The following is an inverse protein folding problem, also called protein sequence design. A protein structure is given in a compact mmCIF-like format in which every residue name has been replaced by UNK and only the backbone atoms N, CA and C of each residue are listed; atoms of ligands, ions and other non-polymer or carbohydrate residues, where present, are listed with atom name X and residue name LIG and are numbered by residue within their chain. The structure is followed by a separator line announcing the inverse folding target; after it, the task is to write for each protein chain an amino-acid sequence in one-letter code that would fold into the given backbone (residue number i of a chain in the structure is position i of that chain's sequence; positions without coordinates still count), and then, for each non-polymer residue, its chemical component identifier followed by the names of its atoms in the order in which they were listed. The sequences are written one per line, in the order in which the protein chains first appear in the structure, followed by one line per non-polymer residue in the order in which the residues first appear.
data_IF_306722469932
#
_entry.id   IF_306722469932
#
_cell.length_a   1.000
_cell.length_b   1.000
_cell.length_c   1.000
_cell.angle_alpha   90.00
_cell.angle_beta   90.00
_cell.angle_gamma   90.00
#
_symmetry.space_group_name_H-M   'P 1'
#
loop_
_entity.id
_entity.type
_entity.pdbx_description
1 polymer ?
#
# COMPACT_ATOMS: atom_id res chain seq x y z
N UNK A 1 0.86 4.16 23.63
CA UNK A 1 1.19 2.73 24.21
C UNK A 1 -0.06 1.89 23.82
N UNK A 2 0.13 0.96 23.36
CA UNK A 2 -0.85 -0.33 23.26
C UNK A 2 -1.18 -0.86 24.61
N UNK A 3 -2.28 -0.96 25.54
CA UNK A 3 -2.98 -1.68 26.56
C UNK A 3 -2.41 -2.70 26.32
N UNK A 4 -1.52 -3.32 26.69
CA UNK A 4 -1.50 -4.57 26.52
C UNK A 4 -2.20 -5.33 27.70
N UNK A 5 -3.31 -6.31 27.79
CA UNK A 5 -3.66 -6.90 28.79
C UNK A 5 -3.24 -8.08 29.19
N UNK A 6 -1.86 -8.65 28.16
CA UNK A 6 -1.06 -10.00 28.59
C UNK A 6 -1.97 -11.01 27.91
N UNK A 7 -2.77 -10.66 26.73
CA UNK A 7 -3.91 -11.40 26.31
C UNK A 7 -3.29 -11.85 25.04
N UNK A 8 -2.99 -10.48 24.59
CA UNK A 8 -2.45 -10.60 23.05
C UNK A 8 -1.27 -10.26 23.10
N UNK A 9 -0.47 -11.59 22.54
CA UNK A 9 1.16 -11.25 21.87
C UNK A 9 1.37 -10.71 20.57
N UNK A 10 2.22 -10.62 20.09
CA UNK A 10 2.99 -9.94 18.97
C UNK A 10 3.86 -10.91 18.29
N UNK A 11 3.61 -11.75 17.33
CA UNK A 11 4.97 -12.57 16.46
C UNK A 11 5.57 -11.97 16.32
N UNK A 12 7.11 -12.38 17.14
CA UNK A 12 8.53 -11.86 16.46
C UNK A 12 8.80 -13.51 15.79
N UNK A 13 9.41 -13.40 14.62
CA UNK A 13 9.84 -14.26 13.91
C UNK A 13 9.33 -15.68 14.23
N UNK A 14 8.40 -16.26 13.81
CA UNK A 14 8.22 -17.05 13.13
C UNK A 14 7.92 -18.60 14.54
N UNK A 15 7.86 -17.52 15.70
CA UNK A 15 7.33 -18.13 16.96
C UNK A 15 5.90 -18.76 17.31
N UNK A 16 5.19 -19.38 17.79
CA UNK A 16 4.26 -19.11 17.85
C UNK A 16 3.17 -18.62 18.75
N UNK A 17 2.11 -17.84 18.95
CA UNK A 17 1.46 -16.94 19.61
C UNK A 17 -0.18 -17.27 20.04
N UNK A 18 -0.68 -17.45 21.02
CA UNK A 18 -1.72 -17.08 21.36
C UNK A 18 -2.29 -16.14 21.58
N UNK A 19 -3.51 -16.16 20.67
CA UNK A 19 -3.81 -14.66 20.77
C UNK A 19 -5.82 -14.81 20.93
N UNK A 20 -6.33 -14.05 21.54
CA UNK A 20 -7.33 -14.01 22.59
C UNK A 20 -8.31 -13.79 21.01
N UNK A 21 -8.93 -14.68 20.91
CA UNK A 21 -10.31 -14.52 19.61
C UNK A 21 -10.87 -12.87 19.70
N UNK A 22 -10.34 -11.99 19.60
CA UNK A 22 -11.20 -10.65 19.83
C UNK A 22 -10.11 -9.55 19.50
N UNK A 23 -9.44 -10.02 18.04
CA UNK A 23 -8.82 -9.06 17.33
C UNK A 23 -9.79 -7.55 17.01
N UNK A 24 -10.32 -7.99 16.57
CA UNK A 24 -11.77 -7.20 16.47
C UNK A 24 -11.95 -6.23 17.31
N UNK A 25 -12.15 -7.10 18.08
CA UNK A 25 -12.38 -5.94 19.84
C UNK A 25 -11.35 -4.81 20.25
N UNK A 26 -10.24 -5.66 19.76
CA UNK A 26 -8.70 -5.02 20.04
C UNK A 26 -8.89 -3.72 19.08
N UNK A 27 -8.52 -3.76 17.95
CA UNK A 27 -8.64 -2.86 16.72
C UNK A 27 -9.90 -1.31 16.90
N UNK A 28 -11.11 -2.21 17.39
CA UNK A 28 -11.87 -1.05 17.78
C UNK A 28 -11.95 -0.39 18.83
N UNK A 29 -11.42 -0.71 20.24
CA UNK A 29 -11.18 -0.45 21.19
C UNK A 29 -9.89 0.79 21.34
N UNK A 30 -8.94 0.81 20.21
CA UNK A 30 -8.16 1.36 20.04
C UNK A 30 -8.39 2.77 18.53
N UNK A 31 -9.74 2.46 18.31
CA UNK A 31 -10.34 3.94 17.57
C UNK A 31 -10.66 4.59 17.81
N UNK A 32 -10.54 5.91 17.60
CA UNK A 32 -11.13 7.02 18.39
C UNK A 32 -12.12 7.80 18.27
N UNK A 33 -12.59 7.81 16.79
CA UNK A 33 -13.19 8.78 15.69
C UNK A 33 -14.43 7.57 15.20
N UNK A 34 -15.62 8.38 15.37
CA UNK A 34 -16.86 7.97 14.28
C UNK A 34 -16.54 7.44 13.02
N UNK A 35 -15.94 8.03 12.31
CA UNK A 35 -15.74 7.84 10.72
C UNK A 35 -14.54 7.68 10.69
N UNK A 36 -13.84 6.27 10.34
CA UNK A 36 -12.94 5.53 9.63
C UNK A 36 -12.86 5.19 8.34
N UNK A 37 -11.58 5.87 7.78
CA UNK A 37 -11.20 5.21 6.20
C UNK A 37 -9.99 3.98 6.87
N UNK A 38 -10.00 3.14 6.00
CA UNK A 38 -9.29 1.74 5.92
C UNK A 38 -8.64 2.25 4.44
N UNK A 39 -7.52 2.52 4.49
CA UNK A 39 -6.51 3.18 3.40
C UNK A 39 -5.74 1.67 3.14
N UNK A 40 -5.78 1.06 1.38
CA UNK A 40 -5.03 0.37 1.01
C UNK A 40 -4.42 0.72 -0.10
N UNK A 41 -3.06 0.61 -0.40
CA UNK A 41 -2.71 0.97 -2.23
C UNK A 41 -1.99 0.13 -3.07
N UNK A 42 -2.25 0.19 -4.18
CA UNK A 42 -0.87 -0.94 -5.50
C UNK A 42 -0.91 -0.08 -6.47
N UNK A 43 0.00 -0.42 -7.02
CA UNK A 43 0.43 -0.19 -8.69
C UNK A 43 -0.82 -0.51 -9.73
N UNK A 44 -1.03 0.48 -10.49
CA UNK A 44 -2.33 -0.09 -11.55
C UNK A 44 -1.68 -0.35 -12.91
N UNK A 45 -0.23 -1.25 -12.97
CA UNK A 45 0.53 -1.62 -13.99
C UNK A 45 0.21 -3.01 -14.91
N UNK A 46 -0.64 -3.54 -13.80
CA UNK A 46 -1.54 -4.72 -14.16
C UNK A 46 -2.94 -5.17 -14.17
N UNK A 47 -3.18 -6.05 -14.06
CA UNK A 47 -4.33 -6.74 -13.62
C UNK A 47 -3.97 -6.91 -11.88
N UNK A 48 -4.81 -6.86 -11.04
CA UNK A 48 -3.94 -7.09 -9.41
C UNK A 48 -3.93 -8.54 -9.48
N UNK A 49 -2.67 -8.63 -9.20
CA UNK A 49 -2.17 -9.75 -8.38
C UNK A 49 -2.68 -10.69 -7.17
N UNK A 50 -2.77 -11.40 -6.98
CA UNK A 50 -3.71 -12.87 -6.06
C UNK A 50 -3.19 -11.83 -4.60
N UNK A 51 -1.73 -11.58 -4.19
CA UNK A 51 -1.49 -10.52 -3.04
C UNK A 51 -2.80 -9.66 -2.52
N UNK A 52 -2.60 -8.67 -4.10
CA UNK A 52 -3.50 -7.60 -3.95
C UNK A 52 -4.85 -7.86 -3.26
N UNK A 53 -5.42 -9.00 -4.31
CA UNK A 53 -6.64 -8.77 -3.87
C UNK A 53 -7.38 -9.47 -2.57
N UNK A 54 -5.90 -10.32 -2.21
CA UNK A 54 -6.23 -10.21 -0.09
C UNK A 54 -6.31 -9.68 0.43
N UNK A 55 -5.40 -8.19 -0.02
CA UNK A 55 -5.14 -6.93 1.13
C UNK A 55 -7.02 -6.19 0.59
N UNK A 56 -7.09 -6.39 -0.88
CA UNK A 56 -8.59 -5.49 -0.49
C UNK A 56 -9.67 -6.65 -0.01
N UNK A 57 -9.17 -7.71 0.05
CA UNK A 57 -11.12 -8.63 0.68
C UNK A 57 -10.57 -7.98 2.29
N UNK A 58 -9.28 -8.36 2.59
CA UNK A 58 -9.31 -8.31 4.09
C UNK A 58 -9.74 -6.73 5.06
N UNK A 59 -9.51 -5.58 3.47
CA UNK A 59 -9.96 -3.91 4.18
C UNK A 59 -11.36 -3.96 4.16
N UNK A 60 -11.96 -4.79 3.28
CA UNK A 60 -13.40 -4.87 3.30
C UNK A 60 -14.27 -5.58 4.13
N UNK A 61 -13.45 -6.67 4.43
CA UNK A 61 -14.02 -7.86 5.63
C UNK A 61 -13.58 -6.70 7.28
N UNK A 62 -12.19 -6.73 7.10
CA UNK A 62 -12.27 -5.32 8.49
C UNK A 62 -13.11 -4.53 8.72
N UNK A 63 -13.27 -3.76 8.14
CA UNK A 63 -14.39 -2.51 7.46
C UNK A 63 -15.82 -3.55 8.18
N UNK A 64 -16.39 -4.28 7.70
CA UNK A 64 -17.60 -5.01 7.80
C UNK A 64 -17.68 -5.72 9.39
N UNK A 65 -16.51 -6.51 9.74
CA UNK A 65 -16.75 -6.79 11.01
C UNK A 65 -16.59 -5.72 12.07
N UNK A 66 -15.91 -4.88 11.28
CA UNK A 66 -15.75 -3.40 12.95
C UNK A 66 -16.80 -2.72 13.20
N UNK A 67 -17.63 -2.93 11.67
CA UNK A 67 -18.87 -1.90 11.95
C UNK A 67 -20.14 -3.00 12.51
N UNK A 68 -20.29 -4.22 12.32
CA UNK A 68 -20.99 -5.25 13.24
C UNK A 68 -20.66 -5.44 14.76
N UNK A 69 -18.99 -5.10 14.92
CA UNK A 69 -19.19 -5.04 16.50
C UNK A 69 -19.43 -3.56 16.95
N UNK A 70 -19.28 -2.79 16.31
CA UNK A 70 -19.64 -1.22 16.76
C UNK A 70 -20.04 -0.68 15.65
N UNK A 71 -21.31 -0.41 15.77
CA UNK A 71 -22.53 0.06 14.83
C UNK A 71 -22.38 1.62 15.09
N UNK A 72 -21.72 2.29 15.57
CA UNK A 72 -21.44 3.94 15.67
C UNK A 72 -20.27 4.45 15.09
N UNK A 73 -19.79 2.96 14.44
CA UNK A 73 -18.82 3.77 13.18
C UNK A 73 -19.34 3.35 11.88
N UNK A 74 -18.63 4.27 11.42
CA UNK A 74 -18.48 4.82 9.74
C UNK A 74 -17.54 4.54 9.17
N UNK A 75 -17.07 3.77 8.14
CA UNK A 75 -16.22 3.00 7.92
C UNK A 75 -16.39 3.22 6.10
N UNK A 76 -15.19 3.22 5.62
CA UNK A 76 -15.05 3.17 4.19
C UNK A 76 -13.60 2.83 3.90
N UNK A 77 -13.58 2.47 2.49
CA UNK A 77 -12.21 1.84 1.81
C UNK A 77 -11.47 3.08 1.14
N UNK A 78 -10.34 3.05 1.64
CA UNK A 78 -9.68 4.35 0.69
C UNK A 78 -8.19 3.73 -0.37
N UNK A 79 -8.65 3.40 -1.41
CA UNK A 79 -7.46 2.78 -2.64
C UNK A 79 -6.74 3.97 -3.03
N UNK A 80 -5.48 3.73 -2.92
CA UNK A 80 -4.98 4.71 -3.27
C UNK A 80 -3.73 4.54 -4.34
N UNK A 81 -4.35 4.69 -5.49
CA UNK A 81 -3.60 4.27 -6.90
C UNK A 81 -2.17 4.96 -6.68
N UNK A 82 -0.80 3.91 -7.41
CA UNK A 82 0.42 4.96 -7.20
C UNK A 82 0.36 4.89 -8.82
N UNK A 83 0.28 6.11 -9.43
CA UNK A 83 0.05 5.98 -10.86
C UNK A 83 1.26 6.95 -11.37
N UNK A 84 2.07 7.13 -10.18
CA UNK A 84 3.67 7.53 -10.66
C UNK A 84 5.34 6.20 -10.53
N UNK A 85 4.29 5.23 -10.68
CA UNK A 85 4.98 4.02 -11.49
C UNK A 85 5.28 3.85 -12.25
N UNK A 86 6.82 3.00 -12.87
CA UNK A 86 7.23 3.42 -14.30
C UNK A 86 6.10 2.13 -14.97
N UNK A 87 5.65 3.59 -16.76
CA UNK A 87 5.37 2.77 -17.30
C UNK A 87 6.21 2.35 -18.78
N UNK A 88 7.20 3.25 -18.44
CA UNK A 88 8.57 3.07 -19.70
C UNK A 88 10.00 3.81 -18.92
N UNK A 89 10.45 2.85 -19.08
CA UNK A 89 11.75 3.49 -18.71
C UNK A 89 13.27 3.26 -19.43
N UNK A 90 13.61 4.89 -19.84
CA UNK A 90 15.17 4.61 -20.75
C UNK A 90 15.95 5.16 -20.46
N UNK A 91 16.95 5.05 -21.02
CA UNK A 91 18.65 5.50 -20.50
C UNK A 91 19.12 6.01 -21.46
N UNK A 92 19.39 7.46 -21.27
CA UNK A 92 19.88 8.43 -21.45
C UNK A 92 20.95 9.09 -21.24
N UNK A 93 21.66 9.12 -21.67
CA UNK A 93 23.54 9.31 -21.17
C UNK A 93 23.75 8.44 -20.08
N UNK A 94 23.31 7.19 -19.73
CA UNK A 94 23.60 6.91 -18.74
C UNK A 94 22.69 6.66 -17.62
N UNK A 95 21.91 8.04 -17.39
CA UNK A 95 20.74 8.12 -16.93
C UNK A 95 19.43 7.62 -16.74
N UNK A 96 18.93 7.03 -15.97
CA UNK A 96 17.69 5.66 -16.68
C UNK A 96 16.60 7.14 -15.86
N UNK A 97 15.66 7.46 -17.00
CA UNK A 97 14.71 8.11 -17.23
C UNK A 97 13.31 6.85 -17.32
N UNK A 98 12.52 7.49 -16.23
CA UNK A 98 10.78 7.05 -16.73
C UNK A 98 9.68 8.11 -17.29
N UNK A 99 8.54 7.07 -17.66
CA UNK A 99 7.74 7.97 -18.33
C UNK A 99 6.82 7.24 -17.02
N UNK A 100 5.88 7.89 -16.43
CA UNK A 100 4.85 7.14 -15.43
C UNK A 100 3.22 6.76 -16.03
N UNK A 101 3.26 5.71 -15.11
CA UNK A 101 1.74 5.22 -15.56
C UNK A 101 0.61 5.87 -15.88
N UNK A 102 0.20 6.77 -15.01
CA UNK A 102 -0.16 8.87 -14.95
C UNK A 102 -0.67 8.67 -16.54
N UNK A 103 -2.28 8.43 -17.26
CA UNK A 103 -2.35 8.86 -18.37
C UNK A 103 -1.89 8.12 -19.29
N UNK A 104 -1.64 6.59 -19.04
CA UNK A 104 -1.35 5.77 -20.35
C UNK A 104 -2.40 4.53 -20.26
N UNK A 105 -2.66 4.41 -21.48
CA UNK A 105 -3.49 3.16 -21.69
C UNK A 105 -3.18 1.71 -21.04
N UNK A 106 -2.15 1.87 -20.84
CA UNK A 106 -1.97 0.28 -19.25
C UNK A 106 -2.07 0.59 -17.94
N UNK A 107 -2.47 1.67 -17.61
CA UNK A 107 -3.26 2.16 -16.15
C UNK A 107 -4.60 1.94 -16.72
N UNK A 108 -5.00 2.65 -17.55
CA UNK A 108 -6.93 2.26 -17.78
C UNK A 108 -7.48 1.21 -18.31
N UNK A 109 -6.84 0.55 -18.99
CA UNK A 109 -6.38 -1.07 -18.78
C UNK A 109 -6.43 -1.89 -17.62
N UNK A 110 -6.00 -1.46 -16.69
CA UNK A 110 -5.26 -2.14 -15.45
C UNK A 110 -6.35 -1.48 -14.48
N UNK A 111 -6.89 -0.64 -14.66
CA UNK A 111 -8.04 0.12 -13.51
C UNK A 111 -8.93 0.01 -13.81
N UNK A 112 -9.64 -0.79 -14.60
CA UNK A 112 -10.87 -1.56 -15.00
C UNK A 112 -10.81 -3.10 -13.88
N UNK A 113 -10.03 -3.17 -13.65
CA UNK A 113 -9.88 -5.04 -13.29
C UNK A 113 -10.02 -4.51 -11.96
N UNK A 114 -8.81 -3.54 -11.47
CA UNK A 114 -9.26 -3.07 -10.02
C UNK A 114 -10.14 -2.32 -9.80
N UNK A 115 -11.22 -1.53 -10.36
CA UNK A 115 -12.52 -1.44 -10.36
C UNK A 115 -13.10 -2.40 -10.12
N UNK A 116 -13.27 -2.87 -11.04
CA UNK A 116 -14.38 -4.40 -10.76
C UNK A 116 -14.32 -5.03 -9.51
N UNK A 117 -12.81 -5.30 -8.95
CA UNK A 117 -12.58 -6.36 -7.78
C UNK A 117 -13.56 -5.35 -6.77
N UNK A 118 -12.89 -3.83 -6.35
CA UNK A 118 -13.20 -2.96 -5.88
C UNK A 118 -14.42 -3.06 -5.90
N UNK A 119 -15.66 -2.65 -6.65
CA UNK A 119 -17.26 -3.08 -6.61
C UNK A 119 -17.50 -4.28 -6.32
N UNK A 120 -17.11 -5.11 -6.29
CA UNK A 120 -17.55 -6.39 -5.94
C UNK A 120 -17.43 -6.71 -4.03
N UNK A 121 -16.22 -6.01 -3.80
CA UNK A 121 -16.46 -6.72 -2.30
C UNK A 121 -16.84 -4.99 -1.98
N UNK A 122 -17.23 -4.03 -2.33
CA UNK A 122 -18.09 -3.14 -1.60
C UNK A 122 -19.30 -3.63 -1.66
N UNK A 123 -20.13 -4.08 -2.83
CA UNK A 123 -21.33 -4.27 -2.89
C UNK A 123 -21.72 -5.64 -1.76
N UNK A 124 -20.65 -6.38 -1.86
CA UNK A 124 -20.45 -7.56 -0.85
C UNK A 124 -20.88 -7.36 0.65
N UNK A 125 -19.68 -6.66 1.24
CA UNK A 125 -20.08 -6.06 2.69
C UNK A 125 -20.36 -4.95 2.72
N UNK A 126 -21.03 -4.62 1.61
CA UNK A 126 -22.10 -2.80 2.14
C UNK A 126 -21.28 -1.62 2.41
N UNK A 127 -19.83 -2.21 2.09
CA UNK A 127 -18.80 -0.79 2.51
C UNK A 127 -18.69 0.12 1.36
N UNK A 128 -18.81 1.86 1.53
CA UNK A 128 -18.24 2.48 -0.06
C UNK A 128 -16.97 2.55 0.06
N UNK A 129 -16.13 2.91 -1.12
CA UNK A 129 -15.08 3.15 -1.59
C UNK A 129 -15.22 3.98 -1.94
N UNK A 130 -13.42 4.87 -2.47
CA UNK A 130 -12.74 6.15 -3.03
C UNK A 130 -11.80 5.67 -3.56
N UNK A 131 -11.24 6.41 -4.51
CA UNK A 131 -10.18 6.22 -5.45
C UNK A 131 -8.95 7.48 -5.15
N UNK A 132 -8.18 7.04 -4.57
CA UNK A 132 -6.98 8.64 -5.00
C UNK A 132 -6.36 8.52 -5.53
N UNK A 133 -5.67 8.87 -6.38
CA UNK A 133 -4.31 9.16 -7.09
C UNK A 133 -3.31 10.31 -6.34
N UNK A 134 -1.82 10.05 -7.04
CA UNK A 134 -0.79 10.42 -6.11
C UNK A 134 -0.92 12.28 -5.85
N UNK A 135 -1.89 13.00 -7.44
CA UNK A 135 -1.55 14.11 -7.37
C UNK A 135 -2.69 14.54 -6.46
N UNK A 136 -3.84 13.95 -6.38
CA UNK A 136 -4.53 14.34 -4.76
C UNK A 136 -3.88 14.60 -3.95
N UNK A 137 -3.27 12.68 -3.58
CA UNK A 137 -2.61 12.80 -2.44
C UNK A 137 -1.85 13.77 -2.02
N UNK A 138 -0.77 14.04 -2.74
CA UNK A 138 -0.17 15.51 -2.38
C UNK A 138 -1.07 16.62 -2.40
N UNK A 139 -1.90 16.89 -2.63
CA UNK A 139 -2.51 18.21 -2.50
C UNK A 139 -3.46 18.20 -1.45
N UNK A 140 -3.09 17.51 -0.36
CA UNK A 140 -3.87 17.57 1.28
C UNK A 140 -2.41 18.52 1.76
N UNK A 141 -3.54 19.33 2.70
CA UNK A 141 -2.88 21.18 2.90
C UNK A 141 -1.48 20.89 3.63
N UNK A 142 -1.54 19.28 4.70
CA UNK A 142 -0.46 18.87 5.40
C UNK A 142 0.80 18.30 4.80
N UNK A 143 0.42 18.14 3.75
CA UNK A 143 2.26 17.44 2.73
C UNK A 143 2.82 18.86 2.26
N UNK A 144 3.03 19.92 2.44
CA UNK A 144 3.69 21.28 2.05
C UNK A 144 4.03 20.99 3.70
N UNK A 145 3.87 20.90 4.48
CA UNK A 145 4.25 21.17 6.14
C UNK A 145 5.12 19.36 6.43
N UNK A 146 4.86 18.46 6.31
CA UNK A 146 5.47 17.01 5.90
C UNK A 146 6.84 17.08 5.00
N UNK A 147 6.64 17.61 3.75
CA UNK A 147 7.65 17.83 3.04
C UNK A 147 9.06 18.57 3.45
N UNK A 148 8.10 19.74 3.83
CA UNK A 148 9.50 21.03 4.57
C UNK A 148 10.06 20.21 5.70
N UNK A 149 9.51 19.59 6.67
CA UNK A 149 9.93 18.62 7.80
C UNK A 149 11.17 17.88 7.24
N UNK A 150 10.91 16.86 6.03
CA UNK A 150 11.64 15.72 5.58
C UNK A 150 13.10 16.59 4.63
N UNK A 151 12.88 17.51 3.88
CA UNK A 151 13.59 18.18 3.67
C UNK A 151 14.87 19.14 4.45
N UNK A 152 14.32 19.52 5.30
CA UNK A 152 14.89 19.62 7.03
C UNK A 152 15.90 18.88 7.04
N UNK A 153 15.82 17.21 7.51
CA UNK A 153 16.05 16.57 8.09
C UNK A 153 16.44 15.69 6.93
N UNK A 154 16.62 16.00 5.97
CA UNK A 154 17.74 15.53 4.80
C UNK A 154 18.92 14.88 4.79
N UNK A 155 19.62 15.35 5.44
CA UNK A 155 21.23 15.19 5.80
C UNK A 155 21.46 13.87 6.72
N UNK A 156 20.48 13.80 7.55
CA UNK A 156 19.92 12.51 8.39
C UNK A 156 19.75 11.64 8.01
N UNK A 157 18.81 11.77 7.12
CA UNK A 157 17.43 10.73 6.35
C UNK A 157 18.27 10.08 4.71
N UNK A 158 18.62 10.93 4.05
CA UNK A 158 18.91 10.75 3.29
C UNK A 158 19.65 8.93 3.03
N UNK A 159 20.80 8.72 3.43
CA UNK A 159 21.51 7.66 3.74
C UNK A 159 20.82 6.55 3.68
N UNK A 160 19.75 6.49 4.76
CA UNK A 160 18.62 5.00 5.61
C UNK A 160 17.90 5.42 4.59
N UNK A 161 17.58 6.88 4.00
CA UNK A 161 16.02 6.48 2.67
C UNK A 161 16.51 5.38 1.27
N UNK A 162 18.04 5.69 1.50
CA UNK A 162 18.47 5.22 -0.03
C UNK A 162 20.05 5.13 0.52
N UNK A 163 20.63 3.93 0.83
CA UNK A 163 21.63 3.93 1.30
C UNK A 163 22.41 3.91 0.18
N UNK A 164 22.35 3.21 -1.20
CA UNK A 164 23.67 3.48 -2.51
C UNK A 164 23.78 5.16 -2.74
N UNK A 165 22.99 5.44 -2.90
CA UNK A 165 23.20 7.08 -3.38
C UNK A 165 23.11 8.32 -2.28
N UNK A 166 22.86 7.83 -1.34
CA UNK A 166 22.86 8.55 -0.22
C UNK A 166 21.73 10.09 -0.17
N UNK A 167 21.21 10.07 -1.27
CA UNK A 167 19.76 11.24 -1.59
C UNK A 167 18.48 11.05 -1.32
N UNK A 168 17.75 12.37 -1.17
CA UNK A 168 16.19 12.16 -0.66
C UNK A 168 16.05 12.25 -2.28
N UNK A 169 14.92 11.65 -2.47
CA UNK A 169 14.21 10.91 -4.12
C UNK A 169 13.24 12.00 -3.60
N UNK A 170 13.23 12.56 -4.17
CA UNK A 170 11.96 13.59 -4.42
C UNK A 170 12.27 13.87 -5.88
N UNK A 171 11.95 14.17 -6.89
CA UNK A 171 11.03 14.30 -8.05
C UNK A 171 10.07 15.20 -8.84
N UNK A 172 10.77 16.16 -9.95
CA UNK A 172 9.88 16.67 -10.70
C UNK A 172 9.28 15.77 -11.93
N UNK A 173 8.52 15.55 -12.65
CA UNK A 173 8.74 15.33 -13.64
C UNK A 173 8.36 16.27 -14.97
N UNK A 174 9.17 16.32 -15.88
CA UNK A 174 9.16 17.41 -17.01
C UNK A 174 7.51 17.95 -17.29
N UNK A 175 7.34 18.97 -17.61
CA UNK A 175 6.55 19.33 -17.62
C UNK A 175 5.55 19.55 -19.06
N UNK A 176 6.94 19.32 -20.31
CA UNK A 176 6.61 19.17 -21.44
C UNK A 176 6.00 17.91 -21.89
N UNK A 177 7.15 16.91 -21.44
CA UNK A 177 7.03 16.18 -21.98
C UNK A 177 6.94 14.72 -20.69
N UNK A 178 6.49 14.73 -19.94
CA UNK A 178 6.29 13.59 -18.57
C UNK A 178 7.71 13.39 -18.32
N UNK A 179 8.66 13.37 -18.96
CA UNK A 179 10.19 12.64 -18.94
C UNK A 179 10.67 12.78 -16.97
N UNK A 180 10.70 11.99 -16.18
CA UNK A 180 11.16 11.99 -14.71
C UNK A 180 12.46 11.36 -14.76
N UNK A 181 13.56 11.76 -13.86
CA UNK A 181 14.99 10.90 -13.79
C UNK A 181 14.17 9.81 -12.34
N UNK A 182 14.58 8.62 -12.93
CA UNK A 182 13.97 7.80 -11.74
C UNK A 182 15.12 7.31 -11.12
N UNK A 183 16.40 7.88 -10.62
CA UNK A 183 16.84 8.08 -9.39
C UNK A 183 17.22 9.12 -8.97
N UNK A 184 16.62 10.50 -9.18
CA UNK A 184 16.97 11.73 -8.60
C UNK A 184 18.56 12.13 -9.37
N UNK A 185 19.26 11.51 -9.83
CA UNK A 185 20.35 12.08 -10.13
C UNK A 185 20.81 13.57 -11.08
N UNK A 186 19.71 14.10 -11.68
CA UNK A 186 19.75 15.37 -12.22
C UNK A 186 19.07 16.50 -11.54
N UNK A 187 18.78 15.93 -9.70
CA UNK A 187 17.44 16.92 -9.03
C UNK A 187 18.72 16.93 -8.19
N UNK A 188 18.44 18.79 -7.64
CA UNK A 188 19.02 19.32 -6.61
C UNK A 188 17.76 19.67 -5.85
N UNK A 189 17.47 20.07 -4.61
CA UNK A 189 16.61 20.33 -3.77
C UNK A 189 17.42 21.40 -2.79
N UNK A 190 16.56 22.88 -2.55
CA UNK A 190 16.82 23.73 -2.08
C UNK A 190 16.07 24.00 -1.01
N UNK A 191 15.59 24.89 0.28
CA UNK A 191 15.03 25.13 1.00
C UNK A 191 13.66 25.34 0.75
N UNK A 192 13.52 25.99 -0.74
CA UNK A 192 12.46 26.95 -1.31
C UNK A 192 11.63 25.83 -2.63
N UNK A 193 12.79 24.78 -3.26
CA UNK A 193 12.46 24.74 -4.73
C UNK A 193 13.21 23.53 -4.93
N UNK A 194 12.32 22.13 -5.78
CA UNK A 194 13.20 21.57 -6.52
C UNK A 194 13.05 20.97 -8.10
N UNK A 195 14.21 21.14 -8.14
CA UNK A 195 14.92 21.71 -9.52
C UNK A 195 15.31 19.94 -10.08
N UNK A 196 14.59 19.74 -11.30
CA UNK A 196 15.18 18.98 -12.18
C UNK A 196 15.42 19.14 -13.26
N UNK A 197 16.22 18.07 -14.49
CA UNK A 197 16.62 18.71 -15.03
C UNK A 197 16.01 17.18 -16.40
N UNK A 198 15.26 17.74 -17.71
CA UNK A 198 14.84 16.76 -18.64
C UNK A 198 15.74 17.06 -19.78
N UNK A 199 16.50 15.61 -20.16
CA UNK A 199 17.32 15.78 -21.22
C UNK A 199 16.99 16.27 -22.71
N UNK A 200 16.33 15.87 -22.88
CA UNK A 200 14.81 17.02 -23.92
C UNK A 200 14.55 18.54 -24.03
N UNK A 201 14.71 18.96 -22.39
CA UNK A 201 14.06 20.45 -22.37
C UNK A 201 14.33 20.96 -21.24
N UNK A 202 15.94 20.63 -20.91
CA UNK A 202 16.09 21.41 -19.44
C UNK A 202 15.87 21.49 -18.61
N UNK A 203 15.89 22.49 -17.86
CA UNK A 203 15.85 22.57 -16.50
C UNK A 203 14.17 22.86 -16.28
N UNK A 204 13.59 22.41 -15.14
CA UNK A 204 12.53 22.74 -14.50
C UNK A 204 12.35 22.59 -13.08
N UNK A 205 11.39 22.96 -12.94
CA UNK A 205 11.27 23.50 -11.19
C UNK A 205 10.01 23.12 -10.58
N UNK A 206 9.59 22.81 -9.32
CA UNK A 206 8.53 22.79 -8.34
C UNK A 206 8.80 23.75 -7.26
N UNK A 207 8.21 24.77 -6.66
CA UNK A 207 8.05 25.27 -5.74
C UNK A 207 7.24 23.99 -4.34
N UNK A 208 7.81 23.26 -3.50
CA UNK A 208 6.91 22.46 -3.23
C UNK A 208 6.25 23.14 -1.91
N UNK A 209 5.92 24.07 -1.42
CA UNK A 209 5.31 25.05 -0.69
C UNK A 209 3.70 25.60 -1.14
N UNK A 210 4.07 25.75 -2.23
CA UNK A 210 2.82 25.63 -3.28
C UNK A 210 2.29 24.35 -5.05
N UNK A 211 3.09 23.63 -4.69
CA UNK A 211 2.89 22.87 -5.90
C UNK A 211 3.83 21.24 -5.49
N UNK A 212 2.97 20.74 -4.12
CA UNK A 212 3.42 19.93 -3.89
C UNK A 212 2.85 18.98 -4.58
N UNK A 213 1.19 18.81 -5.34
CA UNK A 213 1.08 18.18 -6.27
C UNK A 213 1.76 17.71 -7.23
N UNK A 214 2.97 18.61 -7.81
CA UNK A 214 3.60 18.19 -9.01
C UNK A 214 5.01 17.18 -8.21
N UNK A 215 5.03 16.94 -6.90
CA UNK A 215 5.88 15.83 -6.24
C UNK A 215 5.63 14.62 -6.92
N UNK A 216 6.90 13.74 -6.96
CA UNK A 216 6.88 12.55 -7.23
C UNK A 216 8.03 12.42 -6.22
N UNK A 217 7.84 10.28 -5.50
CA UNK A 217 8.32 10.30 -4.61
C UNK A 217 9.30 8.64 -5.18
N UNK A 218 10.29 7.94 -4.53
CA UNK A 218 10.59 6.21 -4.82
C UNK A 218 9.30 5.92 -3.30
N UNK A 219 9.69 4.66 -3.40
CA UNK A 219 8.48 3.84 -2.48
C UNK A 219 9.03 4.05 -1.26
N UNK A 220 10.28 3.93 -0.99
CA UNK A 220 10.55 4.40 0.84
C UNK A 220 10.04 6.26 1.56
N UNK A 221 10.51 6.66 0.62
CA UNK A 221 9.95 8.39 0.58
C UNK A 221 8.14 8.26 0.68
N UNK A 222 7.63 7.73 -0.28
CA UNK A 222 6.03 8.20 -0.76
C UNK A 222 5.46 7.11 0.92
N UNK A 223 5.96 6.16 1.32
CA UNK A 223 5.57 5.68 2.47
C UNK A 223 5.62 6.33 4.03
N UNK A 224 7.07 6.97 3.92
CA UNK A 224 6.59 7.72 4.68
C UNK A 224 5.95 9.16 5.06
N UNK A 225 6.07 9.98 3.55
CA UNK A 225 5.04 10.79 3.83
C UNK A 225 3.51 10.37 3.76
N UNK A 226 3.10 9.36 3.41
CA UNK A 226 1.93 8.79 4.02
C UNK A 226 1.80 8.36 5.42
N UNK A 227 2.93 8.00 6.00
CA UNK A 227 2.57 7.30 7.59
C UNK A 227 2.58 8.94 8.27
N UNK A 228 3.43 9.66 8.12
CA UNK A 228 3.21 10.96 8.61
C UNK A 228 1.96 12.02 8.43
N UNK A 229 1.39 12.38 7.22
CA UNK A 229 0.55 12.25 6.73
C UNK A 229 -0.79 11.35 7.35
N UNK A 230 -1.24 10.24 7.82
CA UNK A 230 -2.17 9.53 8.20
C UNK A 230 -2.27 10.02 10.09
N UNK A 231 -0.74 10.10 10.70
CA UNK A 231 -0.81 10.14 12.13
C UNK A 231 -1.13 11.94 12.00
N UNK A 232 -0.74 12.38 11.05
CA UNK A 232 -1.11 14.08 11.55
C UNK A 232 -3.21 14.31 11.53
N UNK A 233 -3.70 13.06 10.17
CA UNK A 233 -4.87 13.64 10.53
C UNK A 233 -5.71 12.87 11.62
N UNK A 234 -5.15 11.65 11.98
CA UNK A 234 -5.56 11.42 12.96
C UNK A 234 -5.18 11.45 14.71
N UNK A 235 -4.80 12.72 14.51
CA UNK A 235 -4.07 13.13 16.04
C UNK A 235 -5.08 14.58 16.01
N UNK A 236 -5.31 15.00 14.51
CA UNK A 236 -6.07 16.21 14.78
C UNK A 236 -7.26 16.64 14.50
N UNK A 237 -7.86 17.31 15.74
CA UNK A 237 -9.10 17.99 15.72
C UNK A 237 -9.87 18.49 14.66
N UNK A 238 -8.94 19.10 13.80
CA UNK A 238 -9.94 19.65 12.19
C UNK A 238 -10.32 18.09 11.66
N UNK A 239 -9.98 16.98 11.12
CA UNK A 239 -10.73 16.33 10.48
C UNK A 239 -11.29 15.38 12.04
N UNK A 240 -12.61 14.59 11.19
CA UNK A 240 -13.74 14.22 11.97
C UNK A 240 -13.59 12.94 11.52
N UNK A 241 -12.36 12.13 10.94
CA UNK A 241 -12.11 10.50 10.57
C UNK A 241 -10.75 10.37 11.18
N UNK A 242 -10.81 9.44 10.99
CA UNK A 242 -9.18 8.79 11.25
C UNK A 242 -8.52 7.40 10.27
N UNK A 243 -7.31 7.22 10.24
CA UNK A 243 -6.97 6.15 9.00
C UNK A 243 -6.25 5.10 9.86
N UNK A 244 -6.72 3.92 9.43
CA UNK A 244 -6.09 2.93 9.48
C UNK A 244 -5.51 2.35 8.06
N UNK A 245 -4.42 2.11 8.21
CA UNK A 245 -3.47 1.09 7.14
C UNK A 245 -3.74 -0.16 6.90
N UNK A 246 -4.03 -0.50 5.66
CA UNK A 246 -3.76 -2.26 5.40
C UNK A 246 -2.65 -2.14 4.45
N UNK A 247 -1.36 -2.86 4.44
CA UNK A 247 -0.34 -3.28 3.27
C UNK A 247 0.31 -4.70 3.52
N UNK A 248 0.79 -5.42 2.57
CA UNK A 248 1.49 -6.36 2.41
C UNK A 248 2.31 -6.61 3.61
N UNK A 249 2.58 -8.12 4.31
CA UNK A 249 3.31 -8.72 4.98
C UNK A 249 4.57 -8.06 4.95
N UNK A 250 5.21 -8.09 3.97
CA UNK A 250 6.55 -7.74 3.40
C UNK A 250 6.96 -6.64 3.94
N UNK A 251 6.34 -5.37 3.70
CA UNK A 251 6.41 -4.33 4.91
C UNK A 251 6.80 -4.18 6.34
N UNK A 252 6.13 -4.85 6.88
CA UNK A 252 6.30 -5.00 8.60
C UNK A 252 7.68 -4.69 9.08
N UNK A 253 8.75 -5.38 8.89
CA UNK A 253 10.24 -5.06 9.39
C UNK A 253 10.36 -3.37 9.04
N UNK A 254 10.78 -3.25 7.70
CA UNK A 254 11.11 -1.88 6.65
C UNK A 254 10.48 -0.67 6.85
N UNK A 255 8.81 -1.06 6.73
CA UNK A 255 8.02 0.23 6.83
C UNK A 255 7.49 0.80 8.44
N UNK A 256 7.59 -0.04 8.80
CA UNK A 256 6.67 0.46 10.37
C UNK A 256 8.74 0.85 11.15
N UNK A 257 9.35 -0.51 11.35
CA UNK A 257 10.74 0.43 11.98
C UNK A 257 11.68 1.10 11.46
N UNK A 258 12.08 1.39 10.35
CA UNK A 258 13.05 1.98 9.55
C UNK A 258 11.87 3.10 9.58
N UNK A 259 11.14 3.17 8.35
CA UNK A 259 10.43 4.28 8.09
C UNK A 259 9.73 4.90 9.21
N UNK A 260 8.96 4.19 9.99
CA UNK A 260 8.26 5.51 10.69
C UNK A 260 8.89 5.55 12.04
N UNK A 261 9.22 4.48 12.47
CA UNK A 261 9.37 4.42 13.74
C UNK A 261 10.91 5.80 14.22
N UNK A 262 11.84 5.39 13.08
CA UNK A 262 13.29 6.01 12.90
C UNK A 262 13.76 6.87 12.08
N UNK A 263 13.10 6.71 11.15
CA UNK A 263 13.20 8.28 9.60
C UNK A 263 11.84 8.88 10.36
N UNK A 264 10.81 8.48 10.66
CA UNK A 264 10.11 9.53 11.12
C UNK A 264 10.41 10.33 12.16
N UNK A 265 10.94 9.69 13.32
CA UNK A 265 11.57 10.22 14.32
C UNK A 265 12.54 11.56 13.92
N UNK A 266 13.59 11.38 13.26
CA UNK A 266 14.69 12.13 12.95
C UNK A 266 13.53 13.36 12.09
N UNK A 267 12.33 13.36 11.68
CA UNK A 267 11.85 14.19 10.98
C UNK A 267 10.87 14.67 11.95
N UNK A 268 11.43 14.98 13.37
CA UNK A 268 10.81 15.60 14.38
C UNK A 268 8.97 15.58 14.21
N UNK A 269 8.71 13.50 14.09
CA UNK A 269 7.41 13.31 13.93
C UNK A 269 6.74 12.48 15.31
N UNK A 270 6.34 12.33 16.07
CA UNK A 270 6.30 11.75 17.65
C UNK A 270 5.10 10.17 17.04
N UNK A 271 6.10 9.32 17.36
CA UNK A 271 5.23 7.62 16.98
C UNK A 271 4.82 7.69 17.60
N UNK A 272 4.14 7.91 18.79
CA UNK A 272 2.49 7.75 18.82
C UNK A 272 1.86 8.43 18.51
N UNK A 273 1.57 8.95 17.29
CA UNK A 273 0.98 9.92 16.38
C UNK A 273 0.65 8.77 15.02
N UNK A 274 1.12 7.98 14.76
CA UNK A 274 1.75 6.72 13.75
C UNK A 274 -0.09 6.11 13.65
N UNK A 275 -0.12 6.36 12.24
CA UNK A 275 -1.30 5.46 12.11
C UNK A 275 -1.37 3.82 12.88
N UNK A 276 -2.26 3.31 12.89
CA UNK A 276 -2.37 1.80 12.93
C UNK A 276 -2.31 1.05 11.55
N UNK A 277 -1.55 0.26 11.66
CA UNK A 277 -1.11 -0.59 10.55
C UNK A 277 -1.36 -2.02 10.26
N UNK A 278 -2.33 -2.51 9.71
CA UNK A 278 -2.16 -4.46 9.72
C UNK A 278 -1.76 -4.95 8.68
N UNK A 279 -1.27 -5.65 8.84
CA UNK A 279 -0.22 -6.33 8.07
C UNK A 279 -1.30 -7.44 6.92
N UNK A 280 -1.13 -7.07 6.02
CA UNK A 280 -1.87 -8.43 5.06
C UNK A 280 -0.98 -9.91 4.97
N UNK A 281 -1.50 -11.21 5.20
CA UNK A 281 -0.48 -12.24 4.91
C UNK A 281 0.10 -12.09 3.94
N UNK A 282 1.66 -12.61 3.70
CA UNK A 282 1.84 -13.08 2.44
C UNK A 282 1.79 -14.09 1.59
N UNK A 283 1.82 -14.57 0.60
CA UNK A 283 1.08 -15.90 -0.18
C UNK A 283 2.98 -15.80 -0.56
N UNK A 284 3.32 -17.38 -0.50
CA UNK A 284 4.98 -17.73 -0.55
C UNK A 284 4.50 -18.46 -1.81
N UNK A 285 5.87 -18.56 -2.03
CA UNK A 285 5.91 -19.72 -3.61
C UNK A 285 6.75 -20.73 -2.84
N UNK A 286 6.88 -21.64 -3.71
CA UNK A 286 7.85 -23.25 -3.07
C UNK A 286 8.40 -22.94 -2.74
N UNK A 287 9.56 -22.15 -2.97
CA UNK A 287 10.87 -21.86 -2.32
C UNK A 287 10.88 -21.18 -0.72
N UNK A 288 9.46 -20.46 -0.68
CA UNK A 288 8.96 -19.86 0.82
C UNK A 288 9.71 -17.84 0.16
N UNK A 289 9.74 -18.17 -0.66
CA UNK A 289 10.14 -16.33 -1.01
C UNK A 289 8.35 -15.57 -1.38
N UNK A 290 8.25 -14.77 -1.42
CA UNK A 290 7.04 -13.85 -1.86
C UNK A 290 6.57 -14.12 -3.28
N UNK A 291 5.45 -14.87 -3.54
CA UNK A 291 4.74 -14.70 -4.71
C UNK A 291 5.32 -12.92 -5.53
N UNK A 292 6.02 -13.39 -6.33
CA UNK A 292 6.37 -11.93 -7.41
C UNK A 292 5.89 -12.39 -8.26
N UNK A 293 5.09 -10.97 -8.61
CA UNK A 293 4.61 -10.28 -9.95
C UNK A 293 6.08 -10.15 -11.01
N UNK A 294 6.99 -9.82 -10.53
CA UNK A 294 8.22 -9.39 -11.57
C UNK A 294 8.74 -10.83 -12.04
N UNK A 295 8.76 -12.00 -11.16
CA UNK A 295 9.00 -12.87 -11.70
C UNK A 295 8.00 -13.97 -12.52
N UNK A 296 6.98 -13.52 -12.48
CA UNK A 296 5.54 -14.30 -13.23
C UNK A 296 5.80 -13.47 -14.93
N UNK A 297 6.09 -11.92 -14.43
CA UNK A 297 5.53 -11.63 -15.89
C UNK A 297 6.85 -11.55 -17.18
N UNK A 298 8.59 -11.38 -16.34
CA UNK A 298 9.50 -11.44 -16.89
C UNK A 298 10.14 -12.51 -17.16
N UNK A 299 10.28 -13.53 -16.23
CA UNK A 299 11.19 -14.42 -16.16
C UNK A 299 9.71 -16.06 -16.66
N UNK A 300 8.56 -15.95 -16.57
CA UNK A 300 7.60 -17.39 -16.88
C UNK A 300 7.93 -18.12 -15.69
N UNK A 301 8.75 -17.79 -14.57
CA UNK A 301 9.09 -18.62 -13.30
C UNK A 301 7.61 -19.66 -12.74
N UNK A 302 6.69 -19.19 -12.78
CA UNK A 302 5.42 -19.31 -12.31
C UNK A 302 5.04 -20.96 -12.87
N UNK A 303 5.58 -21.17 -14.29
CA UNK A 303 4.39 -22.01 -15.43
C UNK A 303 3.77 -23.40 -14.54
N UNK A 304 4.41 -23.80 -13.30
CA UNK A 304 4.09 -24.94 -12.97
C UNK A 304 2.71 -24.32 -11.57
N UNK A 305 2.55 -23.26 -11.61
CA UNK A 305 1.26 -23.17 -11.08
C UNK A 305 0.00 -22.76 -11.49
N UNK A 306 -1.24 -23.05 -11.04
CA UNK A 306 -2.53 -22.41 -11.74
C UNK A 306 -2.37 -20.93 -11.82
N UNK A 307 -3.13 -20.91 -12.95
CA UNK A 307 -2.71 -19.35 -13.39
C UNK A 307 -3.86 -18.77 -12.86
N UNK A 308 -4.76 -18.71 -11.97
CA UNK A 308 -5.54 -18.21 -11.34
C UNK A 308 -4.96 -17.58 -10.08
N UNK A 309 -3.81 -18.41 -9.78
CA UNK A 309 -3.15 -17.68 -8.79
C UNK A 309 -2.46 -15.88 -9.34
N UNK A 310 -1.87 -16.22 -10.42
CA UNK A 310 -1.53 -14.92 -10.80
C UNK A 310 -1.86 -13.23 -10.27
N UNK A 311 -3.06 -13.61 -11.25
CA UNK A 311 -3.81 -12.04 -10.98
C UNK A 311 -5.57 -12.45 -11.05
N UNK A 312 -6.05 -11.29 -11.30
CA UNK A 312 -7.62 -11.12 -10.95
C UNK A 312 -8.08 -11.48 -12.11
N UNK A 313 -7.14 -10.90 -13.27
CA UNK A 313 -7.82 -11.81 -14.59
C UNK A 313 -8.12 -13.18 -14.91
N UNK A 314 -6.97 -13.56 -14.67
CA UNK A 314 -6.82 -15.10 -14.74
C UNK A 314 -7.75 -15.93 -14.00
N UNK A 315 -7.94 -15.21 -12.49
CA UNK A 315 -8.85 -15.57 -11.83
C UNK A 315 -10.33 -15.90 -11.96
N UNK A 316 -10.80 -14.34 -12.76
CA UNK A 316 -12.01 -14.35 -13.07
C UNK A 316 -12.39 -15.42 -14.34
N UNK A 317 -11.34 -15.75 -15.25
CA UNK A 317 -11.10 -16.05 -16.15
C UNK A 317 -12.02 -17.71 -15.73
N UNK A 318 -11.35 -18.00 -14.55
CA UNK A 318 -11.65 -19.64 -14.45
C UNK A 318 -12.84 -19.58 -13.34
N UNK A 319 -12.68 -18.67 -12.50
CA UNK A 319 -13.84 -19.22 -11.39
C UNK A 319 -14.73 -17.72 -11.22
N UNK A 320 -15.23 -16.68 -12.30
CA UNK A 320 -15.70 -15.67 -12.20
C UNK A 320 -15.45 -14.51 -10.90
N UNK A 321 -16.64 -14.46 -10.29
CA UNK A 321 -16.75 -13.63 -9.06
C UNK A 321 -16.76 -14.81 -7.82
N UNK A 322 -16.68 -16.09 -8.29
CA UNK A 322 -16.77 -17.28 -7.18
C UNK A 322 -15.08 -17.22 -6.83
N UNK A 323 -14.32 -16.56 -7.42
CA UNK A 323 -12.65 -16.34 -7.07
C UNK A 323 -12.63 -15.66 -6.06
N UNK A 324 -13.39 -14.90 -5.83
CA UNK A 324 -13.32 -13.74 -4.97
C UNK A 324 -14.00 -13.60 -3.90
N UNK A 325 -14.91 -14.52 -3.61
CA UNK A 325 -15.67 -15.31 -2.29
C UNK A 325 -15.02 -15.91 -1.74
N UNK A 326 -14.13 -17.13 -2.18
CA UNK A 326 -12.96 -18.03 -1.69
C UNK A 326 -12.17 -17.23 -0.82
N UNK A 327 -11.43 -15.97 -1.61
CA UNK A 327 -10.62 -15.16 -0.90
C UNK A 327 -11.13 -14.50 -0.12
N UNK A 328 -12.97 -13.60 -0.04
CA UNK A 328 -13.08 -13.13 0.83
C UNK A 328 -13.47 -13.85 2.08
N UNK A 329 -14.31 -15.28 2.12
CA UNK A 329 -13.99 -16.18 3.15
C UNK A 329 -12.87 -16.49 3.60
N UNK A 330 -11.98 -16.76 2.91
CA UNK A 330 -10.69 -17.10 3.89
C UNK A 330 -10.28 -15.71 4.90
N UNK A 331 -9.70 -14.54 4.69
CA UNK A 331 -9.68 -13.23 5.01
C UNK A 331 -10.87 -13.48 5.82
N UNK A 332 -12.04 -13.37 5.80
CA UNK A 332 -12.39 -13.03 6.96
C UNK A 332 -12.36 -14.11 8.06
N UNK A 333 -11.67 -15.37 7.77
CA UNK A 333 -11.52 -16.39 9.21
C UNK A 333 -10.00 -15.82 9.33
N UNK A 334 -9.61 -15.26 8.74
CA UNK A 334 -8.17 -14.76 9.15
C UNK A 334 -8.28 -13.82 10.40
N UNK A 335 -9.37 -12.62 10.37
CA UNK A 335 -9.93 -11.87 11.40
C UNK A 335 -11.00 -12.81 12.44
N UNK A 336 -11.72 -13.77 12.32
CA UNK A 336 -12.36 -14.07 13.50
C UNK A 336 -11.19 -15.39 14.34
N UNK A 337 -10.25 -15.66 13.57
CA UNK A 337 -9.31 -16.77 14.36
C UNK A 337 -7.64 -16.42 14.15
N UNK A 338 -7.56 -15.14 15.04
CA UNK A 338 -6.96 -13.73 14.66
C UNK A 338 -5.01 -14.42 13.89
N UNK A 339 -4.82 -15.56 15.19
CA UNK A 339 -3.48 -16.21 14.53
C UNK A 339 -3.52 -17.01 12.89
N UNK A 340 -4.49 -16.78 12.27
CA UNK A 340 -4.68 -16.65 11.08
C UNK A 340 -3.87 -15.81 10.19
N UNK A 341 -4.12 -14.61 10.77
CA UNK A 341 -3.83 -12.85 9.94
C UNK A 341 -2.63 -12.73 10.12
N UNK A 342 -1.88 -13.69 11.26
CA UNK A 342 -0.35 -13.54 12.15
C UNK A 342 0.45 -14.61 11.09
N UNK A 343 0.83 -14.74 10.17
CA UNK A 343 1.28 -16.48 9.77
C UNK A 343 1.09 -15.89 8.01
N UNK A 344 2.17 -16.27 7.11
CA UNK A 344 2.50 -16.36 6.14
C UNK A 344 1.59 -17.60 5.37
N UNK A 345 1.20 -17.94 4.34
CA UNK A 345 0.48 -18.66 3.20
C UNK A 345 1.12 -19.35 2.40
N UNK A 346 1.56 -20.32 2.08
CA UNK A 346 1.84 -20.80 0.98
C UNK A 346 0.94 -21.39 -0.23
N UNK A 347 1.54 -20.87 -1.58
CA UNK A 347 0.87 -21.14 -2.87
C UNK A 347 -0.13 -22.33 -2.70
N UNK A 348 0.25 -23.37 -1.96
CA UNK A 348 -0.55 -24.62 -2.17
C UNK A 348 -1.61 -24.91 -1.14
N UNK A 349 -1.44 -23.93 -0.38
CA UNK A 349 -2.36 -23.73 0.98
C UNK A 349 -3.84 -23.04 -0.26
N UNK A 350 -3.80 -22.27 -0.74
CA UNK A 350 -4.82 -21.92 -1.92
C UNK A 350 -5.34 -22.63 -3.05
N UNK A 351 -4.26 -23.67 -3.80
CA UNK A 351 -4.30 -24.19 -4.34
C UNK A 351 -5.47 -25.42 -3.91
N UNK A 352 -4.88 -25.98 -2.54
CA UNK A 352 -6.00 -26.95 -1.89
C UNK A 352 -7.42 -26.17 -1.34
N UNK A 353 -7.43 -25.20 -1.05
CA UNK A 353 -8.63 -24.17 -0.61
C UNK A 353 -9.83 -24.46 -1.60
N UNK A 354 -8.98 -23.96 -3.51
CA UNK A 354 -9.91 -23.77 -4.23
C UNK A 354 -10.32 -25.00 -4.90
N UNK A 355 -9.55 -25.95 -4.52
CA UNK A 355 -9.94 -27.70 -5.07
C UNK A 355 -10.85 -28.03 -3.71
N UNK A 356 -10.89 -27.52 -2.93
CA UNK A 356 -12.10 -28.12 -2.01
C UNK A 356 -13.31 -27.18 -2.61
N UNK A 357 -12.94 -25.92 -2.62
CA UNK A 357 -14.34 -25.72 -2.49
C UNK A 357 -14.87 -25.59 -4.06
N UNK A 358 -13.99 -26.09 -4.84
CA UNK A 358 -14.72 -26.91 -6.28
C UNK A 358 -15.69 -28.28 -6.09
N UNK A 359 -14.84 -28.96 -5.08
CA UNK A 359 -15.59 -30.65 -4.75
C UNK A 359 -16.87 -30.25 -4.00
N UNK A 360 -16.78 -29.02 -3.25
CA UNK A 360 -18.01 -29.53 -2.11
C UNK A 360 -19.50 -29.00 -3.72
N UNK A 361 -18.96 -28.81 -4.60
CA UNK A 361 -20.01 -28.74 -5.73
C UNK A 361 -20.51 -29.65 -6.52
N UNK A 362 -19.43 -30.72 -6.28
CA UNK A 362 -19.97 -32.13 -7.28
C UNK A 362 -20.66 -32.94 -6.42
N UNK A 363 -20.99 -32.75 -5.03
CA UNK A 363 -21.48 -33.55 -4.36
C UNK A 363 -22.63 -32.51 -3.52
#
# INVERSE_FOLDING_TARGET
MINCDFKVFHPLGGASYVFERNFIKFISSNIKKKNVVISVGAQPNSSPHFGTLCVFSLAFSLARKLMDYNQDLKISVLFEVVDTAPNETVNINGINYQYNLKNSEKMDMAMKDFISVLDYFSKKDRIPYKVRNQNDFNSQPEIKKIISKIIKSRKKIEKLLDPKKEKLRIRVACPKCGLVDKEGNTTTISKKEIISTCPKHGKHKAIYKNESNKLEYNTPLRNLVRGMLYGTINTSKKYDYEIIRITGGDYSGFYQEELLYKVASLCDFKVDKLPMIIYCPQILDWSGAKLSKSLYVSEGAYSDLPSYLMNYKELYKTFKYKGLDIIHEETNLWLEESYRLFRNYSVYYFIKLFEKKEGERND
#
